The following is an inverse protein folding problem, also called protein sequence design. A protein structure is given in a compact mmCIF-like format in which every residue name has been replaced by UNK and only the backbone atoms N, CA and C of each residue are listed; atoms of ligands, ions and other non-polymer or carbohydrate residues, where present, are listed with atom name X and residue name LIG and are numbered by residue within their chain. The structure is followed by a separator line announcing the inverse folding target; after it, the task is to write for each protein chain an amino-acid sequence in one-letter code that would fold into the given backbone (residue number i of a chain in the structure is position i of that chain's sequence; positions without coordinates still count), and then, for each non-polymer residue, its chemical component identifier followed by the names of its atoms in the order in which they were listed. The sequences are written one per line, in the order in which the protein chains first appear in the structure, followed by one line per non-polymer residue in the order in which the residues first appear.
data_IF_648074304644
#
_entry.id   IF_648074304644
#
_cell.length_a   1.000
_cell.length_b   1.000
_cell.length_c   1.000
_cell.angle_alpha   90.00
_cell.angle_beta   90.00
_cell.angle_gamma   90.00
#
_symmetry.space_group_name_H-M   'P 1'
#
loop_
_entity.id
_entity.type
_entity.pdbx_description
1 polymer ?
#
# COMPACT_ATOMS: atom_id res chain seq x y z
N UNK A 1 -25.47 18.56 10.32
CA UNK A 1 -25.01 17.71 11.79
C UNK A 1 -23.69 17.19 11.18
N UNK A 2 -22.54 17.15 12.03
CA UNK A 2 -21.40 16.39 11.74
C UNK A 2 -21.52 14.74 11.57
N UNK A 3 -21.07 14.15 11.09
CA UNK A 3 -20.52 12.76 11.27
C UNK A 3 -19.78 12.19 11.70
N UNK A 4 -19.76 10.73 11.66
CA UNK A 4 -18.30 10.44 12.44
C UNK A 4 -18.07 8.99 11.21
N UNK A 5 -17.16 9.05 11.30
CA UNK A 5 -16.51 7.84 10.15
C UNK A 5 -14.93 7.30 10.58
N UNK A 6 -14.73 5.89 10.45
CA UNK A 6 -13.60 5.45 10.37
C UNK A 6 -12.82 5.12 8.79
N UNK A 7 -11.76 5.83 8.38
CA UNK A 7 -11.33 5.95 7.41
C UNK A 7 -12.39 6.47 5.93
N UNK A 8 -12.40 7.65 6.55
CA UNK A 8 -13.65 8.62 5.90
C UNK A 8 -13.43 8.78 4.83
N UNK A 9 -12.31 8.44 3.47
CA UNK A 9 -12.24 8.57 2.71
C UNK A 9 -12.84 7.49 1.45
N UNK A 10 -12.67 6.40 2.45
CA UNK A 10 -13.11 4.97 1.68
C UNK A 10 -15.01 5.12 1.71
N UNK A 11 -15.27 5.55 2.57
CA UNK A 11 -16.92 5.71 2.87
C UNK A 11 -17.38 6.63 1.68
N UNK A 12 -16.77 8.20 1.81
CA UNK A 12 -17.13 9.10 0.99
C UNK A 12 -16.78 9.04 -0.40
N UNK A 13 -15.83 7.92 -0.86
CA UNK A 13 -15.71 7.55 -2.00
C UNK A 13 -16.77 6.95 -2.48
N UNK A 14 -17.19 5.64 -1.63
CA UNK A 14 -18.16 5.13 -2.29
C UNK A 14 -19.72 6.16 -2.51
N UNK A 15 -20.14 6.49 -1.50
CA UNK A 15 -21.37 7.36 -1.14
C UNK A 15 -21.47 8.59 -2.84
N UNK A 16 -20.12 9.20 -2.93
CA UNK A 16 -19.78 10.25 -3.78
C UNK A 16 -20.01 9.33 -5.06
N UNK A 17 -19.43 7.96 -5.74
CA UNK A 17 -19.93 7.09 -6.78
C UNK A 17 -21.27 6.53 -6.51
N UNK A 18 -21.98 6.72 -5.90
CA UNK A 18 -23.35 5.97 -5.12
C UNK A 18 -24.19 7.32 -6.04
N UNK A 19 -23.56 8.54 -6.44
CA UNK A 19 -24.34 9.89 -6.30
C UNK A 19 -24.82 10.47 -5.02
N UNK A 20 -24.29 9.81 -4.03
CA UNK A 20 -24.80 9.95 -2.76
C UNK A 20 -23.96 11.49 -1.99
N UNK A 21 -24.57 12.96 -1.88
CA UNK A 21 -23.69 13.74 -1.02
C UNK A 21 -23.69 14.20 0.21
N UNK A 22 -22.46 14.08 0.79
CA UNK A 22 -22.31 13.83 2.56
C UNK A 22 -21.98 15.56 2.60
N UNK A 23 -22.85 16.71 3.46
CA UNK A 23 -22.98 17.52 3.85
C UNK A 23 -22.74 17.55 5.12
N UNK A 24 -21.57 18.84 5.65
CA UNK A 24 -20.78 19.04 6.79
C UNK A 24 -19.82 18.56 7.26
N UNK A 25 -18.96 18.79 8.59
CA UNK A 25 -18.11 18.09 8.72
C UNK A 25 -18.32 16.67 8.86
N UNK A 26 -16.68 15.79 8.54
CA UNK A 26 -16.82 14.28 8.83
C UNK A 26 -15.41 13.88 9.17
N UNK A 27 -15.88 13.51 11.02
CA UNK A 27 -14.40 13.20 11.86
C UNK A 27 -14.46 12.11 11.66
N UNK A 28 -12.97 11.68 11.10
CA UNK A 28 -12.35 10.10 11.26
C UNK A 28 -11.80 9.93 12.03
N UNK A 29 -12.01 9.05 12.91
CA UNK A 29 -11.89 8.47 13.84
C UNK A 29 -10.52 8.03 13.89
N UNK A 30 -9.62 7.32 12.78
CA UNK A 30 -8.45 7.04 12.00
C UNK A 30 -7.44 7.58 12.15
N UNK A 31 -7.73 9.47 11.44
CA UNK A 31 -7.22 10.31 11.87
C UNK A 31 -6.96 10.97 13.54
N UNK A 32 -7.93 10.85 13.89
CA UNK A 32 -7.91 11.26 15.68
C UNK A 32 -6.86 10.26 16.21
N UNK A 33 -7.22 9.08 16.18
CA UNK A 33 -5.83 8.27 16.61
C UNK A 33 -4.86 8.30 16.29
N UNK A 34 -4.42 8.79 14.86
CA UNK A 34 -3.27 8.81 14.54
C UNK A 34 -2.43 10.69 15.12
N UNK A 35 -3.20 11.06 15.62
CA UNK A 35 -2.76 12.50 16.03
C UNK A 35 -2.23 11.81 17.61
N UNK A 36 -3.17 11.28 18.28
CA UNK A 36 -3.18 11.42 19.75
C UNK A 36 -1.96 10.58 19.61
N UNK A 37 -1.36 9.04 18.69
CA UNK A 37 -0.20 8.57 18.96
C UNK A 37 0.02 8.30 17.74
N UNK A 38 0.78 8.84 17.03
CA UNK A 38 1.68 8.70 15.86
C UNK A 38 2.43 7.60 15.81
N UNK A 39 2.82 7.00 17.01
CA UNK A 39 3.71 5.59 17.11
C UNK A 39 2.84 4.42 16.98
N UNK A 40 1.71 4.36 16.70
CA UNK A 40 1.23 3.36 16.35
C UNK A 40 1.12 1.99 15.29
N UNK A 41 1.81 0.95 15.53
CA UNK A 41 1.46 0.07 14.01
C UNK A 41 0.05 0.35 13.37
N UNK A 42 -0.72 -0.04 13.93
CA UNK A 42 -1.76 -0.06 13.17
C UNK A 42 -3.16 0.81 13.82
N UNK A 43 -3.92 1.86 12.32
CA UNK A 43 -4.84 1.98 12.55
C UNK A 43 -6.28 1.71 12.43
N UNK A 44 -6.31 0.38 11.88
CA UNK A 44 -7.50 -0.38 11.77
C UNK A 44 -8.72 -0.20 12.96
N UNK A 45 -9.84 -0.26 12.80
CA UNK A 45 -11.12 -0.10 13.69
C UNK A 45 -11.07 -0.71 14.66
N UNK A 46 -10.65 -2.67 14.78
CA UNK A 46 -10.42 -3.67 15.58
C UNK A 46 -9.26 -2.92 16.35
N UNK A 47 -8.12 -3.12 16.21
CA UNK A 47 -7.15 -2.56 17.06
C UNK A 47 -7.59 -1.36 17.94
N UNK A 48 -8.19 -0.54 17.24
CA UNK A 48 -8.39 0.85 17.88
C UNK A 48 -9.88 0.55 19.08
N UNK A 49 -10.54 0.11 18.37
CA UNK A 49 -11.63 -0.62 19.20
C UNK A 49 -10.92 -1.71 20.47
N UNK A 50 -10.42 -2.53 20.29
CA UNK A 50 -9.65 -3.27 21.77
C UNK A 50 -8.49 -2.24 22.11
N UNK A 51 -7.96 -1.85 21.63
CA UNK A 51 -7.56 -0.96 22.73
C UNK A 51 -7.84 0.68 23.85
N UNK A 52 -8.80 0.72 22.98
CA UNK A 52 -9.69 2.42 23.30
C UNK A 52 -10.93 1.90 24.46
N UNK A 53 -11.62 0.76 24.15
CA UNK A 53 -12.97 0.69 24.23
C UNK A 53 -12.75 -1.13 24.88
N UNK A 54 -11.72 -1.75 24.69
CA UNK A 54 -11.72 -3.22 25.14
C UNK A 54 -12.80 -4.55 24.82
N UNK A 55 -12.85 -3.82 23.56
CA UNK A 55 -14.02 -4.56 22.68
C UNK A 55 -13.61 -5.46 21.56
N UNK A 56 -14.13 -6.24 20.98
CA UNK A 56 -13.65 -7.03 19.99
C UNK A 56 -14.82 -7.40 19.14
N UNK A 57 -14.81 -7.27 17.91
CA UNK A 57 -15.82 -7.23 17.44
C UNK A 57 -16.09 -8.96 16.42
N UNK A 58 -17.54 -9.23 16.41
CA UNK A 58 -17.89 -10.25 16.36
C UNK A 58 -18.18 -10.81 14.65
N UNK A 59 -17.26 -11.14 14.64
CA UNK A 59 -17.42 -12.05 12.43
C UNK A 59 -17.93 -13.06 12.55
N UNK A 60 -18.11 -13.82 13.91
CA UNK A 60 -18.98 -15.02 13.70
C UNK A 60 -20.21 -15.32 12.58
N UNK A 61 -21.47 -14.58 12.31
CA UNK A 61 -22.31 -14.66 11.32
C UNK A 61 -21.41 -14.95 10.06
N UNK A 62 -20.79 -13.80 9.98
CA UNK A 62 -19.94 -12.86 8.95
C UNK A 62 -19.02 -14.47 8.09
N UNK A 63 -18.68 -14.95 8.92
CA UNK A 63 -17.34 -15.76 8.71
C UNK A 63 -18.32 -17.02 8.42
N UNK A 64 -19.29 -17.80 9.19
CA UNK A 64 -20.02 -18.68 8.80
C UNK A 64 -21.18 -18.56 7.62
N UNK A 65 -21.48 -17.54 7.27
CA UNK A 65 -21.84 -17.46 6.06
C UNK A 65 -21.62 -17.37 4.73
N UNK A 66 -19.94 -16.50 4.74
CA UNK A 66 -18.75 -17.01 3.85
C UNK A 66 -18.61 -18.16 3.84
N UNK A 67 -18.12 -18.98 4.98
CA UNK A 67 -17.66 -20.33 4.40
C UNK A 67 -19.17 -20.99 3.31
N UNK A 68 -19.95 -20.67 3.75
CA UNK A 68 -21.44 -21.57 3.68
C UNK A 68 -21.27 -21.71 2.25
N UNK A 69 -21.31 -19.89 1.32
CA UNK A 69 -21.41 -19.50 0.16
C UNK A 69 -19.98 -19.48 -0.26
N UNK A 70 -19.08 -20.37 0.01
CA UNK A 70 -17.64 -20.53 -0.69
C UNK A 70 -16.91 -19.15 -1.16
N UNK A 71 -16.95 -18.01 -0.69
CA UNK A 71 -16.17 -17.14 -0.89
C UNK A 71 -15.72 -16.56 0.57
N UNK A 72 -14.23 -15.37 0.13
CA UNK A 72 -13.48 -14.88 1.26
C UNK A 72 -14.54 -13.58 2.25
N UNK A 73 -14.57 -13.75 3.53
CA UNK A 73 -15.43 -12.96 4.33
C UNK A 73 -15.50 -11.59 3.98
N UNK A 74 -13.64 -10.91 4.12
CA UNK A 74 -13.13 -9.66 3.97
C UNK A 74 -13.42 -8.99 2.48
N UNK A 75 -12.49 -10.08 1.09
CA UNK A 75 -12.74 -9.64 0.14
C UNK A 75 -13.35 -9.61 -0.61
N UNK A 76 -14.43 -10.20 -0.17
CA UNK A 76 -16.15 -11.23 -1.33
C UNK A 76 -16.89 -10.89 -0.47
N UNK A 77 -16.88 -9.85 0.55
CA UNK A 77 -17.94 -9.56 1.13
C UNK A 77 -19.68 -8.83 0.66
N UNK A 78 -19.13 -8.70 -0.67
CA UNK A 78 -20.11 -7.83 -1.37
C UNK A 78 -21.13 -8.58 -2.06
N UNK A 79 -20.67 -10.26 -2.26
CA UNK A 79 -21.10 -12.01 -2.31
C UNK A 79 -22.09 -11.59 -1.67
N UNK A 80 -22.47 -11.58 -0.54
CA UNK A 80 -23.03 -12.57 0.56
C UNK A 80 -24.23 -11.53 0.29
N UNK A 81 -25.95 -11.92 0.60
CA UNK A 81 -27.22 -11.30 0.85
C UNK A 81 -26.41 -10.30 2.41
N UNK A 82 -26.94 -9.23 2.53
CA UNK A 82 -27.65 -8.08 3.30
C UNK A 82 -27.74 -8.31 4.30
N UNK A 83 -28.03 -9.60 5.04
CA UNK A 83 -28.50 -10.22 6.37
C UNK A 83 -27.84 -10.34 7.19
N UNK A 84 -26.65 -10.94 6.56
CA UNK A 84 -25.61 -11.30 6.83
C UNK A 84 -24.33 -10.74 7.22
N UNK A 85 -24.24 -9.20 6.32
CA UNK A 85 -23.51 -8.53 5.98
C UNK A 85 -23.73 -7.12 7.47
N UNK A 86 -24.99 -7.10 7.44
CA UNK A 86 -25.95 -6.49 8.16
C UNK A 86 -25.66 -5.85 9.42
N UNK A 87 -25.46 -6.67 10.45
CA UNK A 87 -24.96 -6.90 11.95
C UNK A 87 -23.70 -6.26 11.91
N UNK A 88 -22.94 -7.28 10.95
CA UNK A 88 -21.23 -6.71 11.14
C UNK A 88 -21.02 -5.15 10.69
N UNK A 89 -22.27 -4.22 9.80
CA UNK A 89 -21.57 -3.08 9.24
C UNK A 89 -22.62 -1.91 10.45
N UNK A 90 -23.54 -2.64 10.94
CA UNK A 90 -24.02 -1.74 12.44
C UNK A 90 -23.59 -1.71 13.18
N UNK A 91 -22.37 -2.99 13.42
CA UNK A 91 -21.48 -2.95 14.54
C UNK A 91 -20.35 -2.11 14.33
N UNK A 92 -19.78 -2.27 13.24
CA UNK A 92 -18.51 -1.02 12.64
C UNK A 92 -19.22 0.67 12.82
N UNK A 93 -20.63 1.03 12.87
CA UNK A 93 -20.95 1.83 13.01
C UNK A 93 -20.98 2.18 14.58
N UNK A 94 -21.53 1.34 15.23
CA UNK A 94 -21.59 1.38 16.81
C UNK A 94 -20.08 1.55 17.28
N UNK A 95 -19.32 0.87 16.87
CA UNK A 95 -18.07 0.77 17.43
C UNK A 95 -17.09 2.20 17.05
N UNK A 96 -17.69 2.69 15.72
CA UNK A 96 -16.97 4.14 15.32
C UNK A 96 -17.66 5.10 16.32
N UNK A 97 -18.46 5.28 16.31
CA UNK A 97 -19.58 6.03 17.35
C UNK A 97 -18.91 6.04 19.01
N UNK A 98 -18.69 5.01 19.42
CA UNK A 98 -17.95 5.10 20.84
C UNK A 98 -17.01 5.54 20.74
N UNK A 99 -15.83 4.83 19.63
CA UNK A 99 -14.41 5.11 19.63
C UNK A 99 -14.41 6.66 19.60
N UNK A 100 -15.07 7.34 19.12
CA UNK A 100 -15.45 8.90 18.57
C UNK A 100 -15.00 9.69 20.14
N UNK A 101 -16.53 8.86 21.12
CA UNK A 101 -16.55 9.59 22.04
C UNK A 101 -15.83 9.12 23.09
N UNK A 102 -14.91 8.51 22.93
CA UNK A 102 -13.49 8.05 23.80
C UNK A 102 -12.31 9.07 23.26
N UNK A 103 -12.31 9.38 22.21
CA UNK A 103 -10.93 10.00 21.52
C UNK A 103 -11.27 11.23 20.97
N UNK A 104 -12.37 11.67 21.07
CA UNK A 104 -12.55 13.66 21.25
C UNK A 104 -12.21 14.25 22.56
N UNK A 105 -12.37 13.69 23.49
CA UNK A 105 -12.31 14.33 24.94
C UNK A 105 -11.00 14.51 25.28
N UNK A 106 -9.90 13.65 24.43
CA UNK A 106 -8.27 13.43 24.43
C UNK A 106 -7.82 14.26 23.09
N UNK A 107 -8.05 14.86 22.32
CA UNK A 107 -7.88 15.52 20.98
C UNK A 107 -7.80 16.99 22.25
N UNK A 108 -9.04 17.54 22.85
CA UNK A 108 -9.23 18.48 23.26
C UNK A 108 -7.99 18.81 24.50
N UNK A 109 -7.69 17.46 25.23
CA UNK A 109 -6.65 17.63 26.42
C UNK A 109 -5.55 17.99 25.81
N UNK A 110 -5.21 17.24 24.91
CA UNK A 110 -3.48 17.04 24.36
C UNK A 110 -3.44 17.83 23.39
N UNK A 111 -4.55 19.39 23.36
CA UNK A 111 -4.54 20.70 22.56
C UNK A 111 -4.12 20.48 20.85
N UNK A 112 -4.56 19.19 20.50
CA UNK A 112 -4.19 18.74 18.58
C UNK A 112 -5.77 19.26 17.99
N UNK A 113 -6.46 19.72 18.84
CA UNK A 113 -7.91 20.17 17.89
C UNK A 113 -8.13 21.19 17.04
N UNK A 114 -6.56 22.03 16.63
CA UNK A 114 -6.73 23.09 15.43
C UNK A 114 -6.49 22.07 14.48
N UNK A 115 -4.83 21.12 14.54
CA UNK A 115 -4.64 20.35 13.34
C UNK A 115 -5.87 19.29 13.19
N UNK A 116 -6.70 18.71 14.30
CA UNK A 116 -7.92 17.57 14.15
C UNK A 116 -9.04 18.49 12.84
N UNK A 117 -8.94 19.49 12.81
CA UNK A 117 -10.04 19.96 12.47
C UNK A 117 -9.56 20.81 11.02
N UNK A 118 -8.03 20.98 10.76
CA UNK A 118 -7.59 21.14 10.11
C UNK A 118 -7.69 19.73 8.58
N UNK A 119 -7.15 18.42 9.13
CA UNK A 119 -6.92 17.29 8.96
C UNK A 119 -8.54 16.78 8.01
N UNK A 120 -9.41 17.26 8.68
CA UNK A 120 -10.95 17.06 8.58
C UNK A 120 -11.33 18.00 7.46
N UNK A 121 -10.61 19.21 7.20
CA UNK A 121 -11.30 20.16 6.34
C UNK A 121 -10.23 19.98 4.67
N UNK A 122 -9.30 19.09 5.43
CA UNK A 122 -8.39 18.23 3.55
C UNK A 122 -9.95 17.33 3.33
N UNK A 123 -9.91 16.73 4.07
CA UNK A 123 -10.40 15.31 3.31
C UNK A 123 -11.48 15.40 2.35
N UNK A 124 -12.35 16.37 2.27
CA UNK A 124 -12.77 16.82 0.90
C UNK A 124 -12.22 17.11 -0.32
N UNK A 125 -11.04 17.19 -0.20
CA UNK A 125 -9.95 18.24 -1.23
C UNK A 125 -8.60 17.28 -1.77
N UNK A 126 -8.63 15.67 -0.71
CA UNK A 126 -8.12 14.51 -0.66
C UNK A 126 -8.83 13.37 -1.96
N UNK A 127 -10.13 13.69 -1.38
CA UNK A 127 -10.89 12.81 -2.45
C UNK A 127 -11.76 13.20 -3.79
N UNK A 128 -11.55 14.63 -3.71
CA UNK A 128 -11.64 15.50 -5.31
C UNK A 128 -10.16 15.21 -5.76
N UNK A 129 -9.49 15.48 -5.28
CA UNK A 129 -7.68 15.21 -6.31
C UNK A 129 -8.01 13.42 -6.76
N UNK A 130 -8.32 12.36 -5.47
CA UNK A 130 -8.41 10.81 -5.85
C UNK A 130 -9.53 10.97 -6.91
N UNK A 131 -10.13 11.63 -6.89
CA UNK A 131 -11.40 11.49 -8.31
C UNK A 131 -11.34 12.01 -9.38
N UNK A 132 -10.64 12.93 -9.30
CA UNK A 132 -9.90 13.56 -10.39
C UNK A 132 -8.90 12.76 -11.23
N UNK A 133 -7.98 12.10 -10.56
CA UNK A 133 -6.54 11.36 -10.73
C UNK A 133 -5.82 12.28 -11.08
N UNK A 134 -4.63 11.44 -11.59
CA UNK A 134 -3.27 12.19 -11.92
C UNK A 134 -3.55 11.66 -13.81
N UNK A 135 -3.19 12.65 -14.51
CA UNK A 135 -3.19 12.00 -16.05
C UNK A 135 -1.89 11.17 -16.01
N UNK A 136 -2.04 10.55 -17.18
CA UNK A 136 -0.60 9.50 -17.42
C UNK A 136 -0.72 9.34 -19.13
N UNK A 137 0.95 9.47 -18.98
CA UNK A 137 1.15 9.46 -20.75
C UNK A 137 1.17 8.00 -21.14
N UNK A 138 0.07 7.04 -21.59
CA UNK A 138 -0.10 5.63 -21.57
C UNK A 138 1.24 5.38 -23.07
N UNK A 139 0.92 5.92 -23.63
CA UNK A 139 1.70 5.78 -25.02
C UNK A 139 3.39 5.93 -24.62
N UNK A 140 3.48 6.87 -23.98
CA UNK A 140 4.77 7.02 -23.47
C UNK A 140 5.03 5.54 -22.44
N UNK A 141 4.26 5.87 -21.43
CA UNK A 141 4.93 4.72 -20.81
C UNK A 141 4.48 3.12 -21.14
N UNK A 142 4.05 3.09 -22.58
CA UNK A 142 4.01 2.04 -23.29
C UNK A 142 5.39 1.35 -24.04
N UNK A 143 6.30 2.79 -24.49
CA UNK A 143 7.44 2.55 -25.34
C UNK A 143 8.20 2.84 -24.02
N UNK A 144 8.45 3.52 -22.96
CA UNK A 144 9.31 3.18 -21.91
C UNK A 144 9.11 1.84 -21.51
N UNK A 145 7.93 1.18 -21.13
CA UNK A 145 8.13 -0.63 -20.84
C UNK A 145 8.84 -1.31 -21.79
N UNK A 146 8.72 -0.89 -23.26
CA UNK A 146 9.41 -1.55 -24.15
C UNK A 146 11.13 -1.81 -24.21
N UNK A 147 11.12 -0.15 -23.96
CA UNK A 147 12.69 0.00 -24.04
C UNK A 147 13.36 -0.74 -22.89
N UNK A 148 12.60 -0.97 -21.82
CA UNK A 148 13.37 -1.51 -20.66
C UNK A 148 13.30 -2.40 -21.02
N UNK A 149 12.10 -3.89 -21.39
CA UNK A 149 12.20 -4.94 -21.55
C UNK A 149 13.42 -5.34 -22.91
N UNK A 150 13.51 -4.59 -23.94
CA UNK A 150 14.50 -4.39 -24.54
C UNK A 150 16.27 -4.41 -24.11
N UNK A 151 16.68 -3.40 -23.17
CA UNK A 151 18.17 -3.75 -22.33
C UNK A 151 17.66 -4.49 -21.34
N UNK A 152 16.73 -4.92 -20.64
CA UNK A 152 17.14 -5.70 -19.75
C UNK A 152 17.59 -7.05 -20.16
N UNK A 153 16.72 -7.70 -22.15
CA UNK A 153 16.70 -9.17 -22.48
C UNK A 153 18.33 -8.57 -22.78
N UNK A 154 19.17 -7.36 -23.44
CA UNK A 154 20.66 -7.93 -23.74
C UNK A 154 21.44 -7.68 -22.28
N UNK A 155 20.93 -7.18 -21.33
CA UNK A 155 21.65 -7.87 -20.03
C UNK A 155 21.94 -8.65 -19.90
N UNK A 156 20.71 -9.81 -20.10
CA UNK A 156 20.67 -11.22 -19.73
C UNK A 156 21.06 -12.14 -20.67
N UNK A 157 21.32 -11.53 -22.25
CA UNK A 157 22.06 -12.35 -22.97
C UNK A 157 23.71 -11.74 -22.58
N UNK A 158 23.96 -10.40 -22.41
CA UNK A 158 25.54 -10.68 -22.35
C UNK A 158 25.81 -11.94 -21.22
N UNK A 159 25.41 -11.66 -20.01
CA UNK A 159 25.65 -12.66 -18.87
C UNK A 159 25.31 -13.68 -19.22
N UNK A 160 24.82 -13.80 -20.18
CA UNK A 160 24.53 -15.35 -20.58
C UNK A 160 25.73 -15.94 -21.53
N UNK A 161 25.94 -15.04 -22.69
CA UNK A 161 27.37 -15.57 -23.07
C UNK A 161 28.57 -15.67 -22.28
N UNK A 162 28.32 -14.71 -21.39
CA UNK A 162 29.85 -14.97 -20.57
C UNK A 162 29.89 -15.84 -19.72
N UNK A 163 28.91 -16.43 -19.00
CA UNK A 163 28.60 -17.56 -18.39
C UNK A 163 28.42 -18.79 -18.28
N UNK A 164 27.35 -18.76 -19.64
CA UNK A 164 26.49 -19.76 -20.66
C UNK A 164 25.35 -20.09 -19.21
N UNK A 165 24.58 -19.27 -18.30
CA UNK A 165 23.71 -19.35 -17.26
C UNK A 165 22.95 -18.38 -17.79
N UNK A 166 21.45 -18.70 -17.50
CA UNK A 166 20.39 -17.69 -17.39
C UNK A 166 20.19 -17.20 -15.60
N UNK A 167 19.79 -16.05 -16.11
CA UNK A 167 20.03 -15.16 -14.42
C UNK A 167 18.69 -14.34 -14.04
N UNK A 168 18.44 -14.54 -12.99
CA UNK A 168 17.32 -13.73 -12.15
C UNK A 168 17.64 -12.89 -11.19
N UNK A 169 17.25 -11.62 -11.82
CA UNK A 169 17.61 -10.46 -10.79
C UNK A 169 17.79 -10.45 -9.56
N UNK A 170 16.71 -10.95 -9.05
CA UNK A 170 15.50 -10.88 -7.53
C UNK A 170 16.05 -12.10 -6.62
N UNK A 171 16.70 -13.46 -7.56
CA UNK A 171 16.93 -14.28 -6.74
C UNK A 171 18.45 -14.87 -6.59
N UNK A 172 18.44 -15.03 -5.34
CA UNK A 172 20.08 -14.81 -4.45
C UNK A 172 20.95 -16.33 -5.63
N UNK A 173 20.15 -17.17 -5.04
CA UNK A 173 20.80 -18.77 -6.00
C UNK A 173 21.03 -18.33 -7.22
N UNK A 174 19.96 -17.80 -7.88
CA UNK A 174 20.17 -17.68 -9.31
C UNK A 174 21.95 -17.14 -9.53
N UNK A 175 21.91 -15.87 -8.86
CA UNK A 175 23.03 -15.09 -8.72
C UNK A 175 24.30 -16.01 -8.57
N UNK A 176 24.25 -16.14 -7.70
CA UNK A 176 25.09 -16.75 -6.80
C UNK A 176 26.07 -17.79 -7.50
N UNK A 177 25.24 -18.53 -8.55
CA UNK A 177 25.44 -20.02 -9.29
C UNK A 177 26.48 -18.75 -11.01
N UNK A 178 26.12 -17.52 -11.09
CA UNK A 178 26.62 -17.08 -12.24
C UNK A 178 28.19 -16.30 -10.90
N UNK A 179 27.87 -15.98 -9.60
CA UNK A 179 29.69 -15.57 -9.47
C UNK A 179 30.15 -16.78 -9.10
N UNK A 180 29.89 -18.33 -8.52
CA UNK A 180 30.37 -18.99 -8.70
C UNK A 180 31.20 -19.70 -9.91
N UNK A 181 30.63 -19.53 -11.30
CA UNK A 181 31.04 -19.58 -12.62
C UNK A 181 32.41 -18.17 -12.64
N UNK A 182 31.91 -17.59 -12.42
CA UNK A 182 33.40 -16.54 -12.83
C UNK A 182 34.26 -16.77 -11.32
N UNK A 183 34.11 -17.34 -10.29
CA UNK A 183 35.20 -17.37 -8.86
C UNK A 183 35.28 -16.41 -8.37
N UNK A 184 34.03 -15.69 -8.19
CA UNK A 184 33.74 -14.28 -7.28
C UNK A 184 33.14 -14.82 -5.51
N UNK A 185 33.77 -13.95 -4.88
CA UNK A 185 33.25 -14.15 -3.57
C UNK A 185 31.98 -13.83 -3.44
N UNK A 186 31.26 -13.78 -2.40
CA UNK A 186 30.03 -13.27 -2.16
C UNK A 186 29.37 -13.36 -0.53
N UNK A 187 29.15 -12.72 0.13
CA UNK A 187 28.54 -12.79 1.64
C UNK A 187 27.54 -13.56 1.53
N UNK A 188 27.36 -14.31 2.35
CA UNK A 188 26.47 -15.12 2.80
C UNK A 188 25.52 -14.70 4.45
N UNK A 189 24.43 -14.96 4.28
CA UNK A 189 23.53 -14.55 5.48
C UNK A 189 24.26 -15.33 6.82
N UNK A 190 23.73 -14.70 8.30
CA UNK A 190 24.51 -15.59 9.57
C UNK A 190 23.57 -16.21 10.05
N UNK A 191 22.03 -16.37 9.45
CA UNK A 191 21.53 -17.47 10.22
C UNK A 191 21.33 -18.22 9.24
N UNK A 192 21.24 -18.36 7.95
CA UNK A 192 20.90 -19.38 6.97
C UNK A 192 21.84 -19.99 6.13
N UNK A 193 22.90 -19.31 6.43
CA UNK A 193 24.04 -19.65 5.17
C UNK A 193 23.67 -19.39 3.52
N UNK A 194 22.41 -18.66 3.40
CA UNK A 194 22.36 -18.24 2.37
C UNK A 194 23.06 -17.13 1.56
N UNK A 195 23.16 -17.28 0.49
CA UNK A 195 23.72 -16.23 -0.41
C UNK A 195 22.92 -15.05 -0.26
N UNK A 196 23.84 -13.68 -0.36
CA UNK A 196 23.29 -12.47 0.05
C UNK A 196 23.89 -11.58 -0.46
N UNK A 197 23.26 -10.78 -1.98
CA UNK A 197 23.84 -9.99 -3.02
C UNK A 197 22.45 -8.48 -2.87
N UNK A 198 22.81 -8.31 -1.20
CA UNK A 198 22.21 -6.82 -0.98
C UNK A 198 22.78 -5.65 -2.50
N UNK A 199 21.97 -4.68 -2.18
CA UNK A 199 22.51 -3.42 -3.36
C UNK A 199 23.85 -3.09 -2.54
N UNK A 200 24.09 -2.62 -1.27
CA UNK A 200 25.73 -2.22 -1.26
C UNK A 200 26.76 -2.84 -1.60
N UNK A 201 26.55 -3.93 -1.09
CA UNK A 201 27.91 -5.57 -1.62
C UNK A 201 27.74 -5.23 -3.09
N UNK A 202 26.93 -5.20 -4.09
CA UNK A 202 26.56 -5.17 -5.48
C UNK A 202 27.65 -3.78 -6.21
N UNK A 203 26.84 -2.48 -5.25
CA UNK A 203 27.41 -1.26 -5.75
C UNK A 203 29.25 -1.14 -5.51
N UNK A 204 29.88 -2.06 -4.05
CA UNK A 204 31.23 -2.00 -4.12
C UNK A 204 31.82 -2.83 -4.68
N UNK A 205 31.53 -3.88 -5.42
CA UNK A 205 32.47 -4.78 -5.97
C UNK A 205 32.51 -4.45 -7.07
N UNK A 206 34.24 -5.00 -7.48
CA UNK A 206 34.97 -4.56 -8.33
C UNK A 206 34.78 -5.00 -9.69
N UNK A 207 34.12 -6.02 -9.61
CA UNK A 207 34.03 -6.80 -11.13
C UNK A 207 32.17 -6.32 -11.80
N UNK A 208 33.03 -6.19 -13.48
CA UNK A 208 31.61 -5.56 -13.94
C UNK A 208 30.41 -6.43 -14.03
N UNK A 209 30.45 -7.95 -13.60
CA UNK A 209 29.67 -8.67 -14.09
C UNK A 209 28.44 -8.28 -12.77
N UNK A 210 28.80 -7.22 -11.65
CA UNK A 210 28.29 -6.97 -10.29
C UNK A 210 27.43 -5.57 -10.47
N UNK A 211 28.28 -5.03 -11.70
CA UNK A 211 27.50 -3.85 -11.93
C UNK A 211 26.62 -4.37 -13.19
N UNK A 212 26.47 -5.36 -14.31
CA UNK A 212 25.53 -5.88 -15.13
C UNK A 212 23.95 -6.19 -13.90
N UNK A 213 24.68 -7.04 -13.06
CA UNK A 213 23.09 -7.27 -12.36
C UNK A 213 22.51 -5.73 -11.19
N UNK A 214 23.34 -5.17 -10.82
CA UNK A 214 22.70 -3.76 -10.78
C UNK A 214 21.93 -3.12 -11.57
N UNK A 215 22.33 -3.02 -13.00
CA UNK A 215 21.85 -2.63 -13.73
C UNK A 215 20.12 -3.27 -13.89
N UNK A 216 20.43 -4.48 -13.80
CA UNK A 216 19.35 -5.81 -14.31
C UNK A 216 18.34 -5.51 -13.71
N UNK A 217 18.66 -5.28 -12.22
CA UNK A 217 17.72 -5.30 -11.23
C UNK A 217 16.88 -3.79 -11.20
N UNK A 218 17.87 -2.74 -11.64
CA UNK A 218 17.22 -1.13 -11.80
C UNK A 218 16.10 -1.29 -13.11
N UNK A 219 16.20 -1.78 -14.11
CA UNK A 219 15.43 -1.94 -15.20
C UNK A 219 14.61 -2.70 -14.84
N UNK A 220 14.35 -3.86 -13.87
CA UNK A 220 13.36 -4.44 -14.13
C UNK A 220 12.66 -4.09 -13.02
N UNK A 221 13.27 -3.44 -11.96
CA UNK A 221 12.18 -2.83 -10.93
C UNK A 221 11.62 -1.63 -11.95
N UNK A 222 12.38 -0.90 -12.51
CA UNK A 222 11.45 0.24 -13.03
C UNK A 222 10.51 -0.17 -14.37
N UNK A 223 10.69 -1.22 -14.82
CA UNK A 223 9.63 -1.53 -15.46
C UNK A 223 8.31 -2.36 -14.47
N UNK A 224 8.82 -3.28 -14.05
CA UNK A 224 7.82 -3.95 -13.04
C UNK A 224 7.00 -3.08 -11.91
N UNK A 225 7.75 -2.16 -11.26
CA UNK A 225 7.10 -1.76 -10.02
C UNK A 225 6.73 -0.24 -10.62
N UNK A 226 7.05 0.34 -11.20
CA UNK A 226 6.60 1.51 -11.91
C UNK A 226 5.82 1.62 -13.24
N UNK A 227 6.10 1.35 -14.37
CA UNK A 227 5.41 1.57 -15.41
C UNK A 227 4.91 0.46 -15.70
N UNK A 228 4.51 -0.87 -15.46
CA UNK A 228 3.68 -1.92 -15.30
C UNK A 228 2.55 -1.51 -14.45
N UNK A 229 2.60 -1.12 -13.27
CA UNK A 229 2.20 -0.58 -12.47
C UNK A 229 0.93 0.94 -12.45
N UNK A 230 1.99 1.55 -13.60
CA UNK A 230 1.24 2.73 -13.89
C UNK A 230 -0.07 2.26 -15.08
N UNK A 231 0.45 1.32 -15.82
CA UNK A 231 -0.80 0.94 -17.19
C UNK A 231 -1.90 -0.05 -16.37
N UNK A 232 -1.28 -0.60 -15.41
CA UNK A 232 -2.21 -1.36 -14.95
C UNK A 232 -3.50 -0.81 -14.06
N UNK A 233 -3.09 0.00 -13.27
CA UNK A 233 -4.36 0.65 -12.84
C UNK A 233 -4.21 2.10 -13.24
N UNK A 234 -4.21 2.70 -14.64
CA UNK A 234 -4.61 4.26 -15.29
C UNK A 234 -6.37 3.30 -15.63
N UNK A 235 -6.94 4.25 -15.33
CA UNK A 235 -8.43 4.01 -16.00
C UNK A 235 -8.36 5.35 -16.56
N UNK A 236 -9.03 5.37 -17.70
CA UNK A 236 -9.45 6.59 -18.83
C UNK A 236 -8.11 6.97 -18.66
N UNK A 237 -7.06 7.29 -19.01
CA UNK A 237 -5.69 7.74 -19.55
C UNK A 237 -5.51 8.18 -17.79
N UNK A 238 -5.64 7.77 -16.63
CA UNK A 238 -5.53 8.51 -15.38
C UNK A 238 -5.32 7.74 -14.59
N UNK A 239 -4.75 7.89 -13.29
CA UNK A 239 -4.45 6.89 -11.86
C UNK A 239 -5.04 7.64 -10.73
N UNK A 240 -5.96 6.69 -10.01
CA UNK A 240 -6.42 7.21 -8.81
C UNK A 240 -5.90 6.52 -7.82
N UNK A 241 -4.82 7.53 -7.00
CA UNK A 241 -4.10 7.49 -6.25
C UNK A 241 -5.07 7.35 -4.42
N UNK A 242 -4.59 7.07 -3.69
CA UNK A 242 -5.02 7.16 -1.87
C UNK A 242 -4.00 8.07 -1.54
N UNK A 243 -4.93 8.94 -0.93
CA UNK A 243 -3.93 9.77 0.14
C UNK A 243 -4.03 9.38 1.81
N UNK A 244 -2.77 8.99 2.16
CA UNK A 244 -2.86 8.79 3.49
C UNK A 244 -2.49 9.85 4.66
N UNK A 245 -3.20 10.61 5.07
CA UNK A 245 -3.00 11.80 6.12
C UNK A 245 -2.51 11.26 7.43
N UNK A 246 -2.38 10.08 8.29
CA UNK A 246 -2.45 10.00 9.11
C UNK A 246 -0.97 9.13 8.95
N UNK A 247 -0.53 8.65 7.95
CA UNK A 247 1.01 8.54 7.99
C UNK A 247 2.03 8.99 8.23
N UNK A 248 2.81 9.33 9.19
CA UNK A 248 3.97 9.84 9.69
C UNK A 248 4.82 9.02 9.10
N UNK A 249 5.69 10.23 7.46
CA UNK A 249 6.75 9.91 7.27
C UNK A 249 7.88 10.98 7.93
N UNK A 250 9.07 10.23 8.81
CA UNK A 250 9.88 10.94 8.99
C UNK A 250 11.08 11.34 7.89
N UNK A 251 10.64 10.69 6.84
CA UNK A 251 11.61 11.06 5.64
C UNK A 251 10.56 11.31 4.09
N UNK A 252 10.05 12.59 4.28
CA UNK A 252 9.13 13.15 3.20
C UNK A 252 10.38 12.92 1.96
N UNK A 253 10.80 12.00 1.04
CA UNK A 253 11.69 12.18 -0.16
C UNK A 253 10.54 11.85 -0.93
N UNK A 254 9.97 12.12 -1.56
CA UNK A 254 8.84 12.33 -2.83
C UNK A 254 7.87 11.51 -2.40
N UNK A 255 6.49 11.63 -3.16
CA UNK A 255 5.22 10.16 -2.79
C UNK A 255 5.44 9.27 -3.60
N UNK A 256 6.19 8.41 -2.30
CA UNK A 256 5.51 6.85 -2.94
C UNK A 256 4.27 6.32 -2.88
N UNK A 257 4.04 6.53 -4.27
CA UNK A 257 2.68 6.10 -4.80
C UNK A 257 2.79 4.15 -4.43
N UNK A 258 2.14 4.45 -3.49
CA UNK A 258 1.51 2.78 -3.06
C UNK A 258 0.10 2.63 -3.69
N UNK A 259 -0.06 1.99 -5.30
CA UNK A 259 -1.05 1.22 -5.70
C UNK A 259 -1.25 0.05 -4.62
N UNK A 260 -2.32 0.29 -4.21
CA UNK A 260 -3.00 -1.03 -3.46
C UNK A 260 -2.95 -2.04 -4.47
#
# INVERSE_FOLDING_TARGET
MPKVMHNAQYDLGWLRWAGIEVRGPVYDTMVAAAMLDENRRWYNLNSLAFDYLQERKNERLLKLAAADYGVDAKSEMWKLPARFVGQYAEQDAAVTRRLWDRLQPDIIREEVSSIFELETALTPMLLDMRWRGVRVDEEGSMNARKLLEQREKEIRMEIKTETGLDVEPWNATSISKVFDKLELLYPRTPKSDAPSFTKQFLASHRHPMAEKIVKLRELNKANTTFISNILKFSHKGRIHAEFHPPVSYTHLTLPTIYSV
#
